data_IF_698442415424
#
_entry.id   IF_698442415424
#
_cell.length_a   1.000
_cell.length_b   1.000
_cell.length_c   1.000
_cell.angle_alpha   90.00
_cell.angle_beta   90.00
_cell.angle_gamma   90.00
#
_symmetry.space_group_name_H-M   'P 1'
#
loop_
_entity.id
_entity.type
_entity.pdbx_description
1 polymer ?
#
# COMPACT_ATOMS: atom_id res chain seq x y z
N UNK A 1 -3.71 -9.91 -7.00
CA UNK A 1 -4.82 -10.22 -7.77
C UNK A 1 -5.75 -9.23 -7.76
N UNK A 2 -6.02 -8.96 -9.08
CA UNK A 2 -7.38 -8.69 -9.85
C UNK A 2 -7.76 -8.92 -9.63
N UNK A 3 -9.50 -8.32 -10.52
CA UNK A 3 -10.38 -9.14 -10.57
C UNK A 3 -11.52 -8.03 -11.38
N UNK A 4 -11.95 -8.91 -12.27
CA UNK A 4 -13.08 -7.77 -12.76
C UNK A 4 -14.27 -8.29 -12.90
N UNK A 5 -15.44 -6.79 -12.04
CA UNK A 5 -16.52 -7.04 -10.91
C UNK A 5 -17.27 -7.04 -12.38
N UNK A 6 -17.41 -6.64 -13.87
CA UNK A 6 -18.41 -6.04 -14.55
C UNK A 6 -18.50 -7.05 -15.27
N UNK A 7 -19.51 -7.12 -16.29
CA UNK A 7 -20.00 -8.29 -17.00
C UNK A 7 -18.56 -9.40 -17.77
N UNK A 8 -17.29 -9.06 -18.84
CA UNK A 8 -16.80 -10.05 -18.29
C UNK A 8 -15.86 -10.19 -17.45
N UNK A 9 -15.81 -11.56 -16.75
CA UNK A 9 -15.06 -11.77 -15.79
C UNK A 9 -13.54 -12.58 -15.91
N UNK A 10 -12.83 -12.09 -15.31
CA UNK A 10 -11.57 -12.09 -15.76
C UNK A 10 -10.55 -12.03 -14.08
N UNK A 11 -9.36 -13.09 -13.68
CA UNK A 11 -8.74 -13.22 -12.66
C UNK A 11 -7.41 -12.71 -13.28
N UNK A 12 -6.49 -11.75 -12.77
CA UNK A 12 -5.36 -11.31 -13.18
C UNK A 12 -4.44 -11.71 -11.94
N UNK A 13 -3.61 -12.34 -12.38
CA UNK A 13 -2.46 -12.36 -11.14
C UNK A 13 -1.20 -12.07 -12.06
N UNK A 14 -0.11 -11.30 -11.09
CA UNK A 14 0.71 -10.78 -11.06
C UNK A 14 2.02 -11.73 -10.30
N UNK A 15 3.12 -11.97 -11.04
CA UNK A 15 3.95 -12.31 -10.56
C UNK A 15 5.66 -11.73 -10.63
N UNK A 16 6.45 -11.97 -9.65
CA UNK A 16 7.81 -11.09 -9.84
C UNK A 16 8.61 -10.31 -8.37
N UNK A 17 9.37 -9.79 -8.79
CA UNK A 17 10.04 -9.26 -7.51
C UNK A 17 9.35 -7.56 -6.75
N UNK A 18 9.77 -7.31 -5.18
CA UNK A 18 8.82 -6.04 -5.24
C UNK A 18 10.23 -5.50 -4.38
N UNK A 19 9.91 -4.16 -4.45
CA UNK A 19 11.26 -3.10 -3.94
C UNK A 19 10.25 -2.63 -2.83
N UNK A 20 10.93 -2.09 -1.81
CA UNK A 20 9.67 -1.15 -0.71
C UNK A 20 10.76 0.21 -0.93
N UNK A 21 9.92 0.91 -0.56
CA UNK A 21 10.52 2.43 -0.90
C UNK A 21 9.63 3.19 -0.06
N UNK A 22 10.51 3.77 1.05
CA UNK A 22 10.38 4.38 2.45
C UNK A 22 10.45 5.52 2.62
N UNK A 23 9.90 6.67 3.53
CA UNK A 23 9.88 7.40 3.11
C UNK A 23 11.47 8.72 3.37
N UNK A 24 12.28 7.72 3.78
CA UNK A 24 14.29 8.37 3.29
C UNK A 24 14.93 7.95 2.42
N UNK A 25 14.20 7.05 2.03
CA UNK A 25 14.83 6.50 0.30
C UNK A 25 14.69 7.65 -0.87
N UNK A 26 15.79 7.63 -1.25
CA UNK A 26 15.89 8.70 -2.26
C UNK A 26 15.23 8.46 -3.54
N UNK A 27 14.46 7.80 -3.93
CA UNK A 27 13.19 7.39 -4.50
C UNK A 27 11.62 7.89 -4.10
N UNK A 28 11.77 8.36 -3.06
CA UNK A 28 10.35 8.41 -2.29
C UNK A 28 9.82 9.58 -3.13
N UNK A 29 10.62 10.54 -3.44
CA UNK A 29 10.41 11.66 -4.33
C UNK A 29 9.33 11.68 -5.56
N UNK A 30 10.38 10.85 -6.23
CA UNK A 30 9.78 10.33 -7.53
C UNK A 30 8.46 9.83 -7.42
N UNK A 31 8.30 8.77 -6.36
CA UNK A 31 7.19 7.86 -6.23
C UNK A 31 5.69 8.59 -5.80
N UNK A 32 6.04 9.50 -5.01
CA UNK A 32 5.30 10.06 -3.95
C UNK A 32 4.63 11.27 -5.28
N UNK A 33 5.07 11.56 -6.41
CA UNK A 33 4.52 12.64 -7.35
C UNK A 33 3.54 12.19 -7.85
N UNK A 34 3.54 10.74 -8.07
CA UNK A 34 2.67 10.03 -9.15
C UNK A 34 1.15 9.83 -8.04
N UNK A 35 0.92 10.65 -6.81
CA UNK A 35 -0.31 10.38 -5.58
C UNK A 35 -0.48 11.98 -5.08
N UNK A 36 -1.44 11.53 -4.46
CA UNK A 36 -2.40 12.92 -3.78
C UNK A 36 -1.40 12.79 -2.49
N UNK A 37 -0.77 13.25 -1.79
CA UNK A 37 -0.68 13.85 -0.43
C UNK A 37 -1.46 12.92 0.54
N UNK A 38 -0.70 12.32 1.11
CA UNK A 38 -1.66 11.63 2.31
C UNK A 38 -0.74 11.37 3.43
N UNK A 39 -1.34 11.68 4.66
CA UNK A 39 -0.20 11.93 5.68
C UNK A 39 -0.08 10.46 6.65
N UNK A 40 -1.14 9.06 6.03
CA UNK A 40 -0.99 7.90 6.44
C UNK A 40 0.13 7.21 5.37
N UNK A 41 0.40 7.75 4.23
CA UNK A 41 1.41 7.25 3.18
C UNK A 41 2.97 6.46 4.07
N UNK A 42 2.52 5.11 4.07
CA UNK A 42 3.76 4.33 5.05
C UNK A 42 5.06 4.09 3.81
N UNK A 43 4.67 3.61 2.73
CA UNK A 43 5.84 3.17 1.84
C UNK A 43 5.04 2.50 0.19
N UNK A 44 5.59 2.43 -0.51
CA UNK A 44 5.07 2.24 -2.29
C UNK A 44 6.09 0.76 -2.20
N UNK A 45 5.35 -0.37 -3.27
CA UNK A 45 6.00 -0.91 -3.81
C UNK A 45 5.86 -1.07 -5.35
N UNK A 46 7.41 -0.88 -5.65
CA UNK A 46 7.64 -1.19 -7.27
C UNK A 46 7.59 -2.68 -7.42
N UNK A 47 7.04 -2.91 -7.98
CA UNK A 47 6.65 -4.45 -8.63
C UNK A 47 7.42 -4.68 -10.22
N UNK A 48 8.40 -5.58 -10.30
CA UNK A 48 9.18 -5.77 -11.38
C UNK A 48 8.36 -7.33 -12.15
N UNK A 49 7.45 -7.52 -13.05
CA UNK A 49 6.21 -8.44 -12.79
C UNK A 49 7.34 -9.14 -14.08
N UNK A 50 7.43 -10.20 -13.94
CA UNK A 50 8.28 -11.20 -14.51
C UNK A 50 7.22 -12.49 -15.18
N UNK A 51 5.85 -12.29 -14.68
CA UNK A 51 5.01 -13.80 -14.96
C UNK A 51 3.48 -13.06 -14.99
N UNK A 52 2.71 -12.86 -15.57
CA UNK A 52 1.09 -12.50 -15.77
C UNK A 52 0.45 -14.21 -16.14
N UNK A 53 -0.47 -14.31 -14.98
CA UNK A 53 -1.79 -15.40 -15.34
C UNK A 53 -3.17 -15.20 -15.35
N UNK A 54 -3.62 -15.02 -16.50
CA UNK A 54 -5.06 -15.10 -16.47
C UNK A 54 -5.76 -16.63 -16.02
N UNK A 55 -7.07 -15.98 -15.38
CA UNK A 55 -8.25 -17.57 -15.25
C UNK A 55 -9.41 -16.83 -15.60
N UNK A 56 -10.60 -17.48 -16.06
CA UNK A 56 -12.08 -17.14 -16.63
C UNK A 56 -12.53 -16.30 -15.17
N UNK A 57 -12.55 -16.59 -14.45
CA UNK A 57 -13.03 -15.71 -13.42
C UNK A 57 -14.84 -16.16 -13.38
N UNK A 58 -15.18 -16.69 -13.19
CA UNK A 58 -16.79 -17.02 -13.51
C UNK A 58 -17.64 -17.11 -11.77
N UNK A 59 -16.53 -17.11 -11.20
CA UNK A 59 -17.04 -17.30 -9.58
C UNK A 59 -16.69 -16.06 -9.16
N UNK A 60 -16.42 -14.77 -9.71
CA UNK A 60 -15.86 -13.79 -9.05
C UNK A 60 -17.44 -12.51 -9.62
N UNK A 61 -18.08 -12.31 -8.41
CA UNK A 61 -19.58 -11.79 -8.55
C UNK A 61 -18.96 -10.49 -9.20
N UNK A 62 -21.07 -9.70 -9.40
CA UNK A 62 -20.71 -8.32 -10.02
C UNK A 62 -21.01 -7.70 -8.64
N UNK A 63 -20.00 -6.37 -9.02
CA UNK A 63 -20.21 -5.57 -8.28
C UNK A 63 -20.01 -3.94 -8.70
N UNK A 64 -20.56 -3.10 -8.34
CA UNK A 64 -20.87 -1.84 -8.44
C UNK A 64 -20.23 -0.82 -7.51
N UNK A 65 -19.22 0.00 -8.72
CA UNK A 65 -18.45 0.81 -7.56
C UNK A 65 -19.33 2.11 -7.23
N UNK A 66 -19.19 2.74 -5.89
CA UNK A 66 -20.15 3.38 -5.08
C UNK A 66 -18.76 4.62 -4.48
N UNK A 67 -18.02 4.91 -4.61
CA UNK A 67 -17.31 5.33 -3.95
C UNK A 67 -16.12 4.83 -2.86
N UNK A 68 -15.13 5.83 -3.17
CA UNK A 68 -14.49 5.46 -2.00
C UNK A 68 -14.60 5.54 0.11
N UNK A 69 -14.47 4.99 0.76
CA UNK A 69 -14.55 5.36 2.52
C UNK A 69 -13.38 6.61 2.69
N UNK A 70 -13.98 7.51 3.17
CA UNK A 70 -13.12 8.51 3.97
C UNK A 70 -12.68 8.04 5.15
N UNK A 71 -13.38 7.15 5.55
CA UNK A 71 -12.99 6.63 7.31
C UNK A 71 -11.56 6.44 7.39
N UNK A 72 -10.59 6.24 6.68
CA UNK A 72 -9.11 6.53 6.81
C UNK A 72 -8.60 7.60 6.88
N UNK A 73 -9.26 7.98 5.40
CA UNK A 73 -8.42 9.63 5.33
C UNK A 73 -8.78 10.32 6.78
N UNK A 74 -9.93 10.89 7.45
CA UNK A 74 -10.62 11.48 8.41
C UNK A 74 -10.04 10.86 9.47
N UNK A 75 -9.82 9.51 9.90
CA UNK A 75 -9.11 9.12 11.02
C UNK A 75 -7.24 9.47 10.87
N UNK A 76 -6.50 9.23 10.16
CA UNK A 76 -4.97 9.86 9.57
C UNK A 76 -5.09 11.04 9.85
N UNK A 77 -6.20 11.79 9.44
CA UNK A 77 -5.79 13.54 10.06
C UNK A 77 -6.20 14.01 11.03
N UNK A 78 -7.20 13.29 11.81
CA UNK A 78 -7.78 13.26 13.16
C UNK A 78 -6.27 12.99 14.24
N UNK A 79 -5.69 11.91 13.71
CA UNK A 79 -4.45 11.54 14.31
C UNK A 79 -3.09 12.65 13.78
N UNK A 80 -2.99 13.10 12.85
CA UNK A 80 -2.06 13.53 12.52
C UNK A 80 -0.89 13.11 12.20
N UNK A 81 0.27 13.73 11.79
CA UNK A 81 1.34 13.40 11.70
C UNK A 81 2.25 12.42 12.88
N UNK A 82 2.31 12.93 13.98
CA UNK A 82 2.95 12.35 14.70
C UNK A 82 1.86 11.33 15.34
N UNK A 83 0.97 11.35 15.67
CA UNK A 83 -0.08 10.49 15.69
C UNK A 83 -0.01 8.76 14.74
N UNK A 84 0.17 9.48 13.49
CA UNK A 84 0.55 8.17 12.31
C UNK A 84 1.66 7.61 13.08
N UNK A 85 2.87 8.40 13.08
CA UNK A 85 4.41 7.71 13.28
C UNK A 85 4.35 6.91 14.82
N UNK A 86 3.74 7.41 15.79
CA UNK A 86 3.76 6.45 16.82
C UNK A 86 2.25 5.02 16.96
N UNK A 87 1.37 5.24 15.52
CA UNK A 87 0.96 4.04 15.17
C UNK A 87 1.78 3.00 14.34
N UNK A 88 2.53 3.58 13.95
CA UNK A 88 3.67 2.45 13.34
C UNK A 88 4.43 2.32 14.10
N UNK A 89 5.02 2.49 15.57
CA UNK A 89 5.83 2.11 16.30
C UNK A 89 4.99 0.88 17.06
N UNK A 90 3.76 1.18 17.25
CA UNK A 90 2.77 0.13 18.07
C UNK A 90 2.18 -0.96 17.35
N UNK A 91 1.99 -0.20 15.68
CA UNK A 91 1.48 -1.62 15.20
C UNK A 91 1.74 -1.96 13.87
N UNK A 92 2.87 -1.61 12.94
CA UNK A 92 3.38 -1.16 11.91
C UNK A 92 5.23 -1.94 11.72
N UNK A 93 5.51 -2.36 13.02
CA UNK A 93 7.42 -2.87 13.07
C UNK A 93 7.35 -4.36 12.95
N UNK A 94 5.96 -5.25 12.60
CA UNK A 94 6.47 -6.58 12.22
C UNK A 94 5.25 -6.77 11.31
N UNK A 95 5.87 -7.88 10.29
CA UNK A 95 4.81 -8.40 9.60
C UNK A 95 3.90 -9.55 9.74
N UNK A 96 2.94 -10.36 9.12
CA UNK A 96 2.28 -11.37 9.84
C UNK A 96 3.02 -12.47 9.51
N UNK A 97 4.07 -12.80 9.50
CA UNK A 97 5.02 -13.96 9.74
C UNK A 97 6.20 -13.18 10.36
N UNK A 98 5.91 -12.21 11.49
CA UNK A 98 7.34 -11.75 12.45
C UNK A 98 8.67 -11.61 11.56
N UNK A 99 8.46 -10.71 10.35
CA UNK A 99 9.73 -10.10 9.88
C UNK A 99 9.96 -8.81 10.09
N UNK A 100 10.97 -8.35 10.49
CA UNK A 100 10.83 -6.66 11.01
C UNK A 100 10.09 -5.44 9.74
N UNK A 101 9.50 -4.55 9.16
CA UNK A 101 9.28 -3.88 8.26
C UNK A 101 10.38 -2.94 8.27
N UNK A 102 10.88 -2.79 9.18
CA UNK A 102 12.26 -1.73 9.09
C UNK A 102 11.40 -0.10 8.97
N UNK A 103 10.26 0.22 9.31
CA UNK A 103 9.56 1.28 8.88
C UNK A 103 9.88 2.33 9.76
N UNK A 104 10.27 2.15 11.13
CA UNK A 104 10.67 3.32 11.56
C UNK A 104 12.26 3.73 10.87
N UNK A 105 13.24 2.99 11.11
CA UNK A 105 14.63 3.27 10.45
C UNK A 105 14.40 4.12 9.37
N UNK A 106 13.81 3.20 8.11
CA UNK A 106 13.55 4.10 6.58
C UNK A 106 12.83 5.29 6.34
N UNK A 107 11.94 5.10 7.59
CA UNK A 107 10.66 6.15 7.47
C UNK A 107 10.89 7.67 8.31
N UNK A 108 11.65 7.39 9.39
CA UNK A 108 11.72 8.07 10.38
C UNK A 108 13.45 8.81 10.89
N UNK A 109 13.31 10.10 10.34
CA UNK A 109 14.62 10.73 10.82
C UNK A 109 14.67 10.10 12.62
N UNK A 110 15.98 9.64 12.59
CA UNK A 110 16.65 9.61 14.02
C UNK A 110 16.32 10.87 14.64
N UNK A 111 15.70 10.96 16.25
CA UNK A 111 15.42 12.01 16.88
C UNK A 111 17.02 12.67 17.40
N UNK A 112 17.56 13.22 16.95
CA UNK A 112 18.71 13.85 17.55
C UNK A 112 18.78 15.13 19.06
#
# INVERSE_FOLDING_TARGET
>A
MFNSFDKNPMILKLYGEAKVIHKLDSRWKEMASHFEDFVGTRQFFELNVELLLTSCGYAVPLYEYKGERETLMKWSEQKGEKGIEAYWEEKNTMTLDDKPTQILERSLKSKS
#
